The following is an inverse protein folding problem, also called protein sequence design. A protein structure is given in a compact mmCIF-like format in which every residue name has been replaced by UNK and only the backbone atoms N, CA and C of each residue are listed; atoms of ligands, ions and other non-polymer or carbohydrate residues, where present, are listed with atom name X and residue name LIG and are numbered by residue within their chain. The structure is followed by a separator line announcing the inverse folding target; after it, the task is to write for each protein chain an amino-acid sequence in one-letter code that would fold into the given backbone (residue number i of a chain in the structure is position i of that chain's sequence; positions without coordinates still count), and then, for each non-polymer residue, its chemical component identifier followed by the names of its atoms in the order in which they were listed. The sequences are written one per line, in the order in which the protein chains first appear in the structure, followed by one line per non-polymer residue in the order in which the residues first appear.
data_IF_374821234852
#
_entry.id   IF_374821234852
#
_cell.length_a   1.000
_cell.length_b   1.000
_cell.length_c   1.000
_cell.angle_alpha   90.00
_cell.angle_beta   90.00
_cell.angle_gamma   90.00
#
_symmetry.space_group_name_H-M   'P 1'
#
loop_
_entity.id
_entity.type
_entity.pdbx_description
1 polymer ?
#
# COMPACT_ATOMS: atom_id res chain seq x y z
N UNK A 1 25.58 11.23 -2.63
CA UNK A 1 26.00 12.17 -1.25
C UNK A 1 26.03 13.42 -1.35
N UNK A 2 24.94 14.35 -1.40
CA UNK A 2 25.56 15.58 -1.02
C UNK A 2 26.66 15.75 -0.24
N UNK A 3 27.51 16.80 -0.56
CA UNK A 3 28.66 17.32 0.18
C UNK A 3 27.83 18.28 1.42
N UNK A 4 27.51 17.75 3.09
CA UNK A 4 27.30 19.05 3.79
C UNK A 4 27.70 20.26 3.36
N UNK A 5 26.79 21.21 3.20
CA UNK A 5 26.71 22.52 3.13
C UNK A 5 27.40 23.04 4.27
N UNK A 6 28.53 23.51 4.35
CA UNK A 6 28.82 24.11 5.84
C UNK A 6 28.50 25.34 5.68
N UNK A 7 27.39 25.48 6.89
CA UNK A 7 26.38 26.79 7.14
C UNK A 7 27.28 27.31 7.49
N UNK A 8 27.15 28.72 7.17
CA UNK A 8 26.98 30.01 7.88
C UNK A 8 26.87 29.95 9.31
N UNK A 9 27.36 30.53 10.54
CA UNK A 9 26.44 30.54 11.81
C UNK A 9 24.97 31.70 11.67
N UNK A 10 24.78 32.26 10.90
CA UNK A 10 23.96 33.19 10.44
C UNK A 10 22.75 32.09 10.06
N UNK A 11 23.26 31.55 8.99
CA UNK A 11 22.50 30.30 8.45
C UNK A 11 21.84 29.62 9.66
N UNK A 12 22.66 28.88 10.29
CA UNK A 12 22.76 27.87 11.15
C UNK A 12 21.70 29.01 12.13
N UNK A 13 21.63 29.84 12.70
CA UNK A 13 20.24 30.09 13.67
C UNK A 13 18.95 30.53 12.91
N UNK A 14 19.03 30.57 11.73
CA UNK A 14 17.98 31.04 10.97
C UNK A 14 16.98 29.24 10.57
N UNK A 15 17.84 28.40 10.53
CA UNK A 15 17.35 27.21 10.58
C UNK A 15 16.68 26.60 11.37
N UNK A 16 17.23 26.66 12.74
CA UNK A 16 16.86 26.50 14.01
C UNK A 16 15.35 27.46 14.79
N UNK A 17 15.60 28.35 14.30
CA UNK A 17 14.27 29.22 14.52
C UNK A 17 12.99 28.87 13.49
N UNK A 18 13.32 27.85 12.20
CA UNK A 18 12.38 27.99 11.52
C UNK A 18 12.27 26.06 12.18
N UNK A 19 13.03 25.67 12.20
CA UNK A 19 12.68 24.06 13.11
C UNK A 19 11.89 24.37 14.62
N UNK A 20 11.87 25.18 15.31
CA UNK A 20 10.99 25.35 16.18
C UNK A 20 9.43 26.33 16.12
N UNK A 21 9.66 27.04 14.57
CA UNK A 21 8.16 27.82 14.68
C UNK A 21 7.63 26.72 13.86
N UNK A 22 8.25 25.75 12.99
CA UNK A 22 7.13 24.17 12.03
C UNK A 22 7.15 23.78 13.33
N UNK A 23 7.50 23.37 14.01
CA UNK A 23 7.32 22.57 15.18
C UNK A 23 6.02 22.94 16.19
N UNK A 24 5.74 24.04 16.67
CA UNK A 24 4.80 24.48 17.33
C UNK A 24 3.74 24.75 16.31
N UNK A 25 4.14 25.00 14.96
CA UNK A 25 2.40 25.31 14.67
C UNK A 25 2.09 23.62 14.15
N UNK A 26 3.09 22.74 13.91
CA UNK A 26 2.37 20.99 13.62
C UNK A 26 1.86 20.70 15.02
N UNK A 27 2.43 21.19 16.60
CA UNK A 27 1.93 20.50 17.33
C UNK A 27 -0.11 20.61 17.65
N UNK A 28 -0.54 21.51 17.01
CA UNK A 28 -2.17 21.28 17.27
C UNK A 28 -2.80 21.02 15.61
N UNK A 29 -1.82 20.74 14.63
CA UNK A 29 -2.49 20.12 13.62
C UNK A 29 -2.43 18.55 13.29
N UNK A 30 -3.05 18.12 12.60
CA UNK A 30 -3.46 16.52 12.42
C UNK A 30 -3.12 16.00 10.65
N UNK A 31 -2.68 17.71 10.37
CA UNK A 31 -2.49 17.78 8.65
C UNK A 31 -1.21 18.19 8.39
N UNK A 32 0.12 17.65 7.94
CA UNK A 32 1.18 17.64 7.39
C UNK A 32 0.96 18.98 7.16
N UNK A 33 1.87 19.88 7.98
CA UNK A 33 2.11 21.61 7.23
C UNK A 33 3.39 21.82 6.33
N UNK A 34 2.66 22.60 5.32
CA UNK A 34 4.09 22.72 4.37
C UNK A 34 5.86 23.04 4.96
N UNK A 35 6.32 22.53 4.82
CA UNK A 35 7.69 22.98 4.97
C UNK A 35 7.94 24.28 4.21
N UNK A 36 8.53 24.86 4.63
CA UNK A 36 9.70 26.54 4.65
C UNK A 36 10.47 26.15 3.15
N UNK A 37 11.27 25.01 3.22
CA UNK A 37 11.92 24.51 2.23
C UNK A 37 11.71 22.95 1.63
N UNK A 38 12.21 22.75 0.74
CA UNK A 38 12.55 21.22 -0.19
C UNK A 38 13.55 20.34 0.98
N UNK A 39 14.50 21.04 0.95
CA UNK A 39 16.02 20.58 1.81
C UNK A 39 15.64 20.53 3.18
N UNK A 40 14.84 20.23 3.60
CA UNK A 40 14.31 20.93 5.31
C UNK A 40 15.37 20.39 6.26
N UNK A 41 15.56 18.77 6.19
CA UNK A 41 15.65 17.91 6.80
C UNK A 41 17.16 17.90 6.64
N UNK A 42 17.83 18.24 5.49
CA UNK A 42 19.30 18.04 4.63
C UNK A 42 20.02 19.47 5.72
N UNK A 43 19.17 20.15 5.80
CA UNK A 43 19.32 21.42 6.66
C UNK A 43 19.65 21.44 7.93
N UNK A 44 18.31 21.03 8.57
CA UNK A 44 18.94 20.53 10.03
C UNK A 44 19.75 19.39 10.25
N UNK A 45 20.23 18.38 9.62
CA UNK A 45 21.07 17.70 9.67
C UNK A 45 22.76 18.34 9.71
N UNK A 46 22.67 19.38 8.49
CA UNK A 46 23.97 20.31 8.29
C UNK A 46 24.32 21.02 9.64
N UNK A 47 23.20 21.33 10.04
CA UNK A 47 23.16 21.88 11.86
C UNK A 47 23.75 21.06 12.65
N UNK A 48 23.01 19.90 13.14
CA UNK A 48 23.22 19.42 13.77
C UNK A 48 25.03 18.69 13.86
N UNK A 49 25.26 18.51 12.26
CA UNK A 49 26.82 18.17 12.22
C UNK A 49 27.73 19.50 12.46
N UNK A 50 27.46 20.70 12.04
CA UNK A 50 27.73 22.02 12.69
C UNK A 50 28.15 21.97 13.93
N UNK A 51 27.42 22.16 14.56
CA UNK A 51 27.12 22.05 16.36
C UNK A 51 28.00 21.00 16.89
N UNK A 52 28.20 19.92 16.24
CA UNK A 52 28.98 18.13 16.79
C UNK A 52 30.45 18.93 16.18
N UNK A 53 30.99 19.59 15.48
CA UNK A 53 32.28 20.42 14.80
C UNK A 53 32.46 21.12 16.09
N UNK A 54 31.50 22.01 16.16
CA UNK A 54 32.11 23.08 17.09
C UNK A 54 32.27 22.62 18.71
N UNK A 55 31.38 21.71 18.90
CA UNK A 55 31.46 20.83 20.08
C UNK A 55 32.54 20.00 20.42
N UNK A 56 33.11 19.05 19.05
CA UNK A 56 34.68 18.92 19.23
C UNK A 56 35.27 19.95 18.75
N UNK A 57 35.51 20.97 18.25
CA UNK A 57 37.00 22.16 18.88
C UNK A 57 36.89 22.17 19.84
N UNK A 58 35.71 22.43 20.45
CA UNK A 58 35.62 22.66 22.19
C UNK A 58 35.89 22.29 22.96
N UNK A 59 36.14 21.01 23.09
CA UNK A 59 36.85 19.77 23.55
C UNK A 59 38.04 19.96 23.33
N UNK A 60 38.43 19.59 21.73
CA UNK A 60 39.70 19.55 22.00
C UNK A 60 40.55 20.46 21.92
N UNK A 61 40.27 21.79 22.07
CA UNK A 61 41.02 22.89 23.07
C UNK A 61 40.97 23.16 23.90
N UNK A 62 40.28 22.12 24.71
CA UNK A 62 40.14 21.65 26.32
C UNK A 62 39.32 22.52 27.03
N UNK A 63 38.63 23.06 26.38
CA UNK A 63 38.07 24.26 26.90
C UNK A 63 36.58 23.74 27.82
N UNK A 64 36.51 23.50 29.16
CA UNK A 64 35.70 22.88 29.88
C UNK A 64 34.34 23.96 30.13
N UNK A 65 34.35 24.59 29.27
CA UNK A 65 33.43 26.09 29.51
C UNK A 65 32.27 26.40 29.78
N UNK A 66 31.13 27.04 30.52
CA UNK A 66 30.41 27.00 30.31
C UNK A 66 29.34 26.75 29.01
N UNK A 67 30.23 27.33 28.05
CA UNK A 67 29.81 27.41 26.85
C UNK A 67 29.43 26.37 26.06
N UNK A 68 30.29 25.15 26.44
CA UNK A 68 30.25 23.74 26.18
C UNK A 68 29.09 23.00 26.23
N UNK A 69 28.60 23.16 27.53
CA UNK A 69 27.18 22.77 28.60
C UNK A 69 26.17 23.13 27.48
N UNK A 70 26.43 25.08 27.40
CA UNK A 70 25.35 25.46 26.67
C UNK A 70 25.07 24.89 25.43
N UNK A 71 26.24 25.00 24.25
CA UNK A 71 25.99 24.21 23.29
C UNK A 71 25.63 22.79 23.26
N UNK A 72 26.07 21.61 24.05
CA UNK A 72 25.41 20.34 24.61
C UNK A 72 24.13 20.55 24.45
N UNK A 73 23.58 21.47 25.60
CA UNK A 73 22.02 21.53 26.19
C UNK A 73 21.47 21.91 24.78
N UNK A 74 21.72 23.03 23.81
CA UNK A 74 21.45 23.24 22.70
C UNK A 74 21.28 22.26 22.11
N UNK A 75 21.90 21.48 21.61
CA UNK A 75 22.22 20.19 20.85
C UNK A 75 21.03 19.46 21.17
N UNK A 76 21.48 18.88 22.32
CA UNK A 76 20.32 17.94 22.90
C UNK A 76 19.08 18.41 22.59
N UNK A 77 18.47 19.74 22.61
CA UNK A 77 17.33 20.05 22.53
C UNK A 77 16.60 19.93 21.03
N UNK A 78 17.77 20.36 20.18
CA UNK A 78 17.72 20.55 18.58
C UNK A 78 17.34 19.23 18.26
N UNK A 79 18.35 18.17 18.54
CA UNK A 79 17.85 16.54 18.67
C UNK A 79 16.61 15.98 18.91
N UNK A 80 16.03 16.58 19.85
CA UNK A 80 14.76 16.40 20.50
C UNK A 80 13.70 16.72 19.63
N UNK A 81 13.62 17.69 19.38
CA UNK A 81 12.48 18.57 18.91
C UNK A 81 12.20 18.22 17.20
N UNK A 82 13.53 18.09 16.79
CA UNK A 82 13.78 17.48 14.92
C UNK A 82 13.03 15.83 15.45
N UNK A 83 12.92 15.27 16.50
CA UNK A 83 12.63 13.58 16.37
C UNK A 83 11.23 14.15 17.03
N UNK A 84 10.54 15.13 17.99
CA UNK A 84 9.20 15.32 18.16
C UNK A 84 8.58 15.43 16.84
N UNK A 85 9.03 16.52 16.15
CA UNK A 85 8.52 17.19 15.09
C UNK A 85 8.55 15.74 13.77
N UNK A 86 9.89 15.02 13.16
CA UNK A 86 9.80 13.92 12.71
C UNK A 86 8.31 13.05 13.05
N UNK A 87 8.45 12.26 14.23
CA UNK A 87 7.11 11.66 14.50
C UNK A 87 5.55 12.46 14.43
N UNK A 88 5.64 13.36 15.01
CA UNK A 88 4.17 14.34 14.80
C UNK A 88 3.70 14.45 13.20
N UNK A 89 4.63 14.76 12.38
CA UNK A 89 4.50 15.07 10.76
C UNK A 89 4.22 13.16 9.81
N UNK A 90 5.13 12.53 10.76
CA UNK A 90 4.96 11.05 10.70
C UNK A 90 3.23 10.56 10.82
N UNK A 91 2.96 10.75 12.00
CA UNK A 91 1.46 10.23 12.53
C UNK A 91 0.36 11.50 11.58
N UNK A 92 0.62 12.49 11.42
CA UNK A 92 -0.18 13.42 10.13
C UNK A 92 -0.38 12.81 8.98
N UNK A 93 0.29 12.35 8.31
CA UNK A 93 0.64 11.84 7.04
C UNK A 93 0.08 10.66 6.99
N UNK A 94 0.43 9.48 7.80
CA UNK A 94 -0.54 8.32 7.89
C UNK A 94 -1.99 8.93 8.69
N UNK A 95 -2.44 9.09 9.06
CA UNK A 95 -3.73 10.26 9.68
C UNK A 95 -4.41 10.51 8.35
N UNK A 96 -3.85 11.36 7.80
CA UNK A 96 -4.30 11.95 6.49
C UNK A 96 -4.45 11.04 4.84
N UNK A 97 -3.46 10.06 5.09
CA UNK A 97 -3.33 9.13 3.90
C UNK A 97 -4.71 8.06 4.29
N UNK A 98 -4.74 7.45 5.54
CA UNK A 98 -5.64 6.44 6.41
C UNK A 98 -7.37 6.93 5.99
N UNK A 99 -7.05 8.84 6.17
CA UNK A 99 -8.65 9.03 6.15
C UNK A 99 -8.89 9.22 4.40
N UNK A 100 -7.85 9.34 3.69
CA UNK A 100 -8.01 9.83 2.18
C UNK A 100 -8.22 8.29 1.53
N UNK A 101 -7.67 7.51 2.04
CA UNK A 101 -8.09 5.96 1.25
C UNK A 101 -8.91 5.17 1.85
N UNK A 102 -9.51 5.35 3.32
CA UNK A 102 -10.66 5.01 3.20
C UNK A 102 -11.97 5.95 3.09
N UNK A 103 -12.13 6.82 3.01
CA UNK A 103 -13.41 7.88 2.51
C UNK A 103 -13.53 7.51 1.14
N UNK A 104 -12.47 7.16 0.37
CA UNK A 104 -12.24 7.45 -1.03
C UNK A 104 -14.08 6.71 -1.65
N UNK A 105 -14.84 5.63 -1.27
CA UNK A 105 -15.30 4.68 -1.52
C UNK A 105 -16.19 4.65 -1.31
N UNK A 106 -17.21 5.89 -0.38
CA UNK A 106 -18.52 6.21 0.18
C UNK A 106 -19.38 6.76 -0.91
N UNK A 107 -18.65 7.68 -1.42
CA UNK A 107 -20.34 8.94 -2.51
C UNK A 107 -19.10 8.95 -3.65
N UNK A 108 -19.02 8.72 -4.88
CA UNK A 108 -18.10 9.31 -5.79
C UNK A 108 -18.76 10.88 -6.48
N UNK A 109 -19.92 11.31 -6.08
CA UNK A 109 -20.82 12.42 -6.18
C UNK A 109 -20.15 13.70 -4.78
N UNK A 110 -20.31 13.08 -3.70
CA UNK A 110 -19.13 14.22 -2.59
C UNK A 110 -17.79 13.94 -2.17
N UNK A 111 -17.63 13.78 -2.89
CA UNK A 111 -15.63 13.81 -2.98
C UNK A 111 -15.34 14.95 -2.08
N UNK A 112 -15.83 15.03 -1.30
CA UNK A 112 -14.88 15.95 0.11
C UNK A 112 -13.80 15.19 0.19
N UNK A 113 -12.63 15.07 -0.74
CA UNK A 113 -11.20 14.60 -0.36
C UNK A 113 -10.59 15.56 0.11
N UNK A 114 -10.04 15.09 1.75
CA UNK A 114 -9.15 15.53 2.47
C UNK A 114 -8.29 16.33 0.93
N UNK A 115 -8.14 18.13 0.92
CA UNK A 115 -7.04 18.80 0.15
C UNK A 115 -5.92 18.00 -0.18
N UNK A 116 -5.43 17.45 -1.27
CA UNK A 116 -4.83 16.86 -1.61
C UNK A 116 -3.03 17.63 -1.07
N UNK A 117 -1.91 16.89 -0.59
CA UNK A 117 -1.46 17.89 0.35
C UNK A 117 -0.69 18.39 -1.22
N UNK A 118 0.60 19.84 -1.07
CA UNK A 118 1.07 20.32 -2.03
C UNK A 118 2.49 19.98 -1.65
N UNK A 119 2.47 19.06 -2.46
CA UNK A 119 4.01 18.09 -2.36
C UNK A 119 5.24 18.89 -2.88
N UNK A 120 4.83 19.65 -3.67
CA UNK A 120 5.97 20.83 -4.11
C UNK A 120 6.85 22.16 -2.86
N UNK A 121 6.10 21.77 -1.83
CA UNK A 121 6.43 22.39 -1.25
C UNK A 121 7.31 21.21 0.32
N UNK A 122 6.87 19.91 -0.01
CA UNK A 122 7.48 19.31 0.76
C UNK A 122 8.84 18.48 0.60
N UNK A 123 9.64 17.89 1.45
CA UNK A 123 10.76 17.31 0.93
C UNK A 123 10.36 16.15 0.58
N UNK A 124 11.27 15.78 -0.56
CA UNK A 124 11.72 14.10 -1.02
C UNK A 124 11.55 13.14 -0.20
N UNK A 125 11.76 13.46 0.81
CA UNK A 125 12.29 12.03 1.51
C UNK A 125 10.79 12.03 1.89
N UNK A 126 10.06 12.26 2.40
CA UNK A 126 8.73 12.66 2.72
C UNK A 126 7.81 11.96 2.05
N UNK A 127 7.87 12.82 0.38
CA UNK A 127 7.15 11.79 -0.02
C UNK A 127 7.26 10.85 -0.53
N UNK A 128 8.63 10.22 -0.52
CA UNK A 128 8.86 8.65 -0.51
C UNK A 128 8.05 7.77 0.21
N UNK A 129 8.11 8.42 1.86
CA UNK A 129 7.35 7.59 2.67
C UNK A 129 6.03 7.82 2.92
N UNK A 130 5.35 8.80 2.05
CA UNK A 130 4.03 8.92 1.99
C UNK A 130 3.06 7.79 0.74
N UNK A 131 4.02 7.87 -0.27
CA UNK A 131 3.77 7.06 -1.33
C UNK A 131 4.20 5.45 -0.98
N UNK A 132 5.08 5.42 0.00
CA UNK A 132 4.90 3.98 0.56
C UNK A 132 3.91 3.87 1.84
N UNK A 133 3.38 4.37 2.19
CA UNK A 133 2.47 4.43 2.78
C UNK A 133 0.59 4.30 2.40
N UNK A 134 0.95 4.99 1.23
CA UNK A 134 -0.70 4.90 0.75
C UNK A 134 -0.59 3.39 -0.08
N UNK A 135 0.88 2.75 -0.51
CA UNK A 135 1.40 0.95 -0.72
C UNK A 135 0.74 0.32 0.08
N UNK A 136 0.55 0.73 1.34
CA UNK A 136 1.05 -0.26 2.42
C UNK A 136 -0.83 -0.05 3.03
N UNK A 137 -1.59 0.89 3.11
CA UNK A 137 -3.05 1.27 3.01
C UNK A 137 -3.83 0.59 1.73
N UNK A 138 -3.37 0.34 0.19
CA UNK A 138 -3.98 -0.13 -0.69
C UNK A 138 -3.77 -1.60 -0.80
N UNK A 139 -2.26 -1.73 0.35
CA UNK A 139 -2.36 -3.52 0.24
C UNK A 139 -3.68 -3.90 1.44
N UNK A 140 -3.61 -3.19 2.45
CA UNK A 140 -4.63 -3.37 4.04
C UNK A 140 -5.66 -3.29 3.11
N UNK A 141 -6.01 -2.23 2.49
CA UNK A 141 -7.88 -2.25 1.69
C UNK A 141 -8.18 -3.59 0.94
N UNK A 142 -7.03 -4.33 0.25
CA UNK A 142 -7.11 -5.43 -0.95
C UNK A 142 -7.15 -7.32 0.31
N UNK A 143 -6.22 -6.73 1.36
CA UNK A 143 -6.78 -7.96 2.68
C UNK A 143 -7.96 -7.93 3.07
N UNK A 144 -7.85 -7.02 3.67
CA UNK A 144 -9.61 -7.06 3.71
C UNK A 144 -11.01 -6.41 3.15
N UNK A 145 -10.39 -6.53 1.87
CA UNK A 145 -11.90 -6.16 1.02
C UNK A 145 -12.27 -5.18 1.19
N UNK A 146 -11.94 -4.06 1.25
CA UNK A 146 -12.52 -2.97 1.65
C UNK A 146 -13.58 -2.85 0.78
N UNK A 147 -13.56 -2.64 -0.47
CA UNK A 147 -14.75 -1.98 -1.57
C UNK A 147 -15.65 -3.03 -1.49
N UNK A 148 -15.44 -5.27 -1.61
CA UNK A 148 -16.43 -6.02 -0.88
C UNK A 148 -17.42 -5.08 0.46
N UNK A 149 -16.50 -4.68 1.61
CA UNK A 149 -17.36 -3.94 2.47
C UNK A 149 -18.10 -2.80 2.50
N UNK A 150 -17.29 -2.24 1.56
CA UNK A 150 -18.05 -0.50 1.58
C UNK A 150 -19.25 -0.90 0.37
N UNK A 151 -19.34 -1.73 -0.60
CA UNK A 151 -20.14 -1.82 -1.30
C UNK A 151 -21.51 -3.15 -1.57
N UNK A 152 -21.05 -4.12 -0.68
CA UNK A 152 -21.81 -4.65 -0.21
C UNK A 152 -22.24 -5.63 -1.03
N UNK A 153 -23.55 -6.67 -0.85
CA UNK A 153 -23.74 -7.66 -2.31
C UNK A 153 -23.67 -7.07 -3.78
N UNK A 154 -24.17 -5.30 -3.75
CA UNK A 154 -23.79 -4.66 -4.95
C UNK A 154 -22.60 -4.60 -5.35
N UNK A 155 -21.56 -4.88 -4.59
CA UNK A 155 -20.22 -5.11 -5.70
C UNK A 155 -20.24 -6.39 -5.84
N UNK A 156 -20.75 -7.15 -5.41
CA UNK A 156 -20.69 -8.72 -5.56
C UNK A 156 -21.19 -9.24 -6.97
N UNK A 157 -22.31 -8.12 -7.35
CA UNK A 157 -23.44 -7.79 -8.76
C UNK A 157 -22.71 -7.62 -9.49
N UNK A 158 -21.70 -6.73 -9.52
CA UNK A 158 -20.99 -5.76 -10.05
C UNK A 158 -19.64 -6.33 -10.25
N UNK A 159 -19.01 -7.58 -9.55
CA UNK A 159 -17.88 -8.68 -10.23
C UNK A 159 -18.48 -8.69 -11.83
N UNK A 160 -18.49 -8.26 -12.92
CA UNK A 160 -18.07 -8.23 -14.25
C UNK A 160 -18.37 -9.73 -14.16
N UNK A 161 -19.39 -10.26 -15.28
CA UNK A 161 -19.22 -11.85 -15.44
C UNK A 161 -17.92 -11.80 -16.09
N UNK A 162 -17.45 -13.01 -15.56
CA UNK A 162 -15.47 -13.59 -15.94
C UNK A 162 -15.82 -13.23 -17.54
N UNK A 163 -15.51 -11.86 -18.19
CA UNK A 163 -14.94 -12.02 -19.65
C UNK A 163 -14.53 -13.44 -20.72
N UNK A 164 -14.99 -13.91 -21.14
CA UNK A 164 -14.49 -15.10 -21.80
C UNK A 164 -13.67 -14.71 -23.29
N UNK A 165 -12.67 -15.39 -23.24
CA UNK A 165 -12.24 -15.28 -24.84
C UNK A 165 -12.83 -15.18 -25.85
N UNK A 166 -13.41 -14.29 -26.77
CA UNK A 166 -13.86 -15.27 -28.16
C UNK A 166 -14.01 -16.32 -28.13
N UNK A 167 -14.78 -17.13 -28.48
CA UNK A 167 -14.40 -18.98 -29.05
C UNK A 167 -14.15 -19.87 -27.66
N UNK A 168 -14.61 -19.60 -26.42
CA UNK A 168 -15.01 -20.23 -25.68
C UNK A 168 -16.60 -20.86 -25.79
N UNK A 169 -16.70 -22.31 -25.37
CA UNK A 169 -17.56 -22.56 -25.97
C UNK A 169 -17.73 -23.97 -24.19
N UNK A 170 -19.43 -23.73 -23.90
CA UNK A 170 -19.47 -24.19 -22.94
C UNK A 170 -19.68 -26.05 -23.12
N UNK A 171 -19.56 -26.51 -22.22
CA UNK A 171 -19.54 -28.29 -21.93
C UNK A 171 -20.61 -28.66 -22.98
N UNK A 172 -21.80 -28.32 -22.59
CA UNK A 172 -22.96 -28.65 -22.69
C UNK A 172 -23.37 -28.54 -24.83
N UNK A 173 -22.57 -27.36 -25.22
CA UNK A 173 -22.31 -27.36 -26.94
C UNK A 173 -21.93 -28.45 -27.40
N UNK A 174 -21.09 -29.65 -26.58
CA UNK A 174 -20.54 -30.48 -27.21
C UNK A 174 -21.43 -32.34 -27.11
N UNK A 175 -22.58 -31.91 -26.21
CA UNK A 175 -23.12 -32.88 -26.22
C UNK A 175 -24.50 -33.25 -27.05
N UNK A 176 -24.30 -33.42 -27.92
CA UNK A 176 -25.37 -33.32 -29.39
C UNK A 176 -27.02 -33.51 -28.79
N UNK A 177 -27.47 -34.01 -28.17
CA UNK A 177 -28.93 -33.87 -27.21
C UNK A 177 -28.57 -34.51 -25.81
N UNK A 178 -28.89 -33.51 -24.98
CA UNK A 178 -28.75 -33.92 -23.56
C UNK A 178 -28.01 -32.59 -22.79
N UNK A 179 -28.98 -31.35 -22.01
CA UNK A 179 -27.90 -30.62 -21.04
C UNK A 179 -27.38 -31.56 -19.95
N UNK A 180 -26.01 -31.35 -19.78
CA UNK A 180 -25.02 -31.84 -19.14
C UNK A 180 -25.42 -32.21 -17.45
N UNK A 181 -25.94 -30.39 -17.37
CA UNK A 181 -26.61 -30.48 -16.10
C UNK A 181 -28.25 -30.16 -16.20
N UNK A 182 -29.04 -30.80 -14.98
CA UNK A 182 -30.42 -30.50 -15.03
C UNK A 182 -30.81 -28.69 -15.00
N UNK A 183 -30.17 -27.54 -14.48
CA UNK A 183 -29.99 -26.51 -14.95
C UNK A 183 -29.66 -26.28 -16.27
N UNK A 184 -30.38 -25.12 -16.75
CA UNK A 184 -29.62 -24.09 -17.81
C UNK A 184 -28.49 -23.68 -17.66
N UNK A 185 -27.41 -23.52 -18.55
CA UNK A 185 -26.00 -23.07 -18.58
C UNK A 185 -25.88 -21.69 -17.85
N UNK A 186 -24.84 -21.24 -17.26
CA UNK A 186 -24.95 -19.67 -17.02
C UNK A 186 -24.62 -18.94 -18.37
N UNK A 187 -24.94 -17.66 -18.87
CA UNK A 187 -24.54 -17.24 -20.29
C UNK A 187 -23.50 -16.57 -19.92
N UNK A 188 -22.58 -16.63 -21.11
CA UNK A 188 -21.10 -16.48 -21.04
C UNK A 188 -21.11 -14.68 -21.55
N UNK A 189 -20.54 -14.14 -20.79
CA UNK A 189 -20.49 -12.61 -20.92
C UNK A 189 -18.93 -12.71 -21.87
N UNK A 190 -18.85 -12.42 -23.18
CA UNK A 190 -18.15 -11.96 -24.10
C UNK A 190 -16.84 -10.75 -24.05
N UNK A 191 -15.75 -10.43 -23.82
CA UNK A 191 -15.21 -9.28 -24.16
C UNK A 191 -15.75 -8.67 -25.52
N UNK A 192 -15.96 -7.52 -25.20
CA UNK A 192 -16.75 -6.49 -26.37
C UNK A 192 -15.23 -6.62 -27.38
N UNK A 193 -15.41 -6.91 -28.44
CA UNK A 193 -14.17 -6.38 -29.57
C UNK A 193 -13.72 -5.39 -29.33
N UNK A 194 -12.66 -4.70 -28.70
CA UNK A 194 -12.24 -3.44 -28.50
C UNK A 194 -12.32 -3.01 -29.96
N UNK A 195 -12.85 -1.36 -29.58
CA UNK A 195 -12.85 -1.06 -31.04
C UNK A 195 -11.45 -0.84 -31.52
N UNK A 196 -11.04 -1.06 -33.26
CA UNK A 196 -9.94 -1.11 -33.40
C UNK A 196 -8.93 0.49 -33.45
N UNK A 197 -8.21 0.15 -32.43
CA UNK A 197 -7.02 1.35 -32.58
C UNK A 197 -7.03 2.63 -33.42
N UNK A 198 -7.45 3.98 -33.32
CA UNK A 198 -7.43 4.11 -34.57
C UNK A 198 -6.13 4.50 -35.44
N UNK A 199 -5.87 3.63 -36.88
CA UNK A 199 -5.23 3.50 -37.47
C UNK A 199 -4.10 4.93 -37.11
N UNK A 200 -2.66 4.88 -36.26
CA UNK A 200 -1.62 5.50 -35.99
C UNK A 200 -1.57 6.18 -37.51
N UNK A 201 -1.52 7.58 -37.63
CA UNK A 201 -1.08 8.23 -39.17
C UNK A 201 0.31 8.14 -38.64
N UNK A 202 0.86 7.53 -40.04
CA UNK A 202 2.29 7.34 -40.04
C UNK A 202 3.13 8.70 -40.40
N UNK A 203 3.16 9.12 -39.08
CA UNK A 203 4.30 10.27 -39.06
C UNK A 203 5.73 10.29 -40.10
N UNK A 204 5.73 11.45 -40.64
CA UNK A 204 6.56 11.70 -42.07
C UNK A 204 7.71 11.15 -41.26
N UNK A 205 8.58 10.66 -40.35
CA UNK A 205 9.74 10.13 -39.81
C UNK A 205 9.65 8.92 -40.06
N UNK A 206 8.39 7.66 -40.22
CA UNK A 206 8.51 6.19 -40.45
C UNK A 206 8.69 6.25 -42.06
N UNK A 207 8.12 7.18 -42.87
CA UNK A 207 7.90 6.94 -44.06
C UNK A 207 9.66 7.71 -44.73
N UNK A 208 10.65 7.79 -43.82
CA UNK A 208 11.95 8.22 -44.20
C UNK A 208 12.97 6.98 -43.21
N UNK A 209 12.22 6.42 -42.35
CA UNK A 209 12.84 4.85 -42.57
C UNK A 209 13.00 3.67 -43.59
N UNK A 210 12.03 3.89 -44.37
CA UNK A 210 12.18 3.16 -45.67
C UNK A 210 12.53 3.31 -46.81
N UNK A 211 12.95 4.51 -46.84
CA UNK A 211 13.87 5.17 -47.83
C UNK A 211 15.39 4.92 -47.58
N UNK A 212 15.77 4.88 -46.32
CA UNK A 212 16.96 4.88 -45.55
C UNK A 212 18.22 3.59 -46.65
N UNK A 213 19.37 4.01 -46.79
CA UNK A 213 20.13 3.02 -47.54
C UNK A 213 20.92 2.12 -46.67
N UNK A 214 20.34 1.88 -45.01
CA UNK A 214 20.52 0.85 -44.06
C UNK A 214 19.30 -0.42 -44.44
N UNK A 215 18.52 -0.14 -44.97
CA UNK A 215 16.64 -0.69 -44.99
C UNK A 215 16.90 -2.27 -45.57
N UNK A 216 17.67 -1.94 -46.63
CA UNK A 216 18.41 -3.24 -47.21
C UNK A 216 19.71 -3.93 -46.87
N UNK A 217 19.82 -4.34 -45.81
CA UNK A 217 21.01 -4.68 -45.57
C UNK A 217 20.93 -6.01 -46.16
N UNK A 218 20.49 -6.50 -46.98
CA UNK A 218 20.57 -7.80 -47.60
C UNK A 218 21.32 -7.63 -49.05
N UNK A 219 21.15 -6.24 -49.53
CA UNK A 219 21.82 -5.57 -50.67
C UNK A 219 23.50 -5.11 -50.48
N UNK A 220 23.89 -4.55 -49.25
CA UNK A 220 24.77 -4.31 -48.78
C UNK A 220 25.52 -5.14 -48.20
N UNK A 221 25.45 -6.53 -47.96
CA UNK A 221 25.67 -7.87 -47.48
C UNK A 221 25.89 -8.39 -48.60
N UNK A 222 25.38 -8.26 -49.96
CA UNK A 222 25.73 -9.01 -51.39
C UNK A 222 26.97 -8.18 -52.11
N UNK A 223 26.88 -7.41 -51.53
CA UNK A 223 27.85 -6.13 -52.61
C UNK A 223 29.14 -6.23 -52.10
N UNK A 224 29.76 -6.56 -50.88
CA UNK A 224 31.00 -7.25 -49.85
C UNK A 224 31.59 -8.20 -49.81
N UNK A 225 30.39 -9.45 -50.48
CA UNK A 225 30.30 -10.58 -51.51
C UNK A 225 31.22 -10.61 -52.20
N UNK A 226 30.72 -9.42 -53.25
CA UNK A 226 30.92 -9.02 -55.00
C UNK A 226 32.67 -8.34 -54.84
N UNK A 227 33.02 -7.78 -54.08
CA UNK A 227 34.05 -7.39 -53.75
C UNK A 227 35.43 -8.52 -53.50
N UNK A 228 35.12 -9.30 -52.93
CA UNK A 228 36.09 -10.35 -53.15
C UNK A 228 36.46 -11.19 -53.59
N UNK A 229 35.88 -11.14 -54.91
CA UNK A 229 36.20 -12.30 -56.23
C UNK A 229 37.36 -12.15 -56.80
N UNK A 230 38.00 -11.02 -56.27
CA UNK A 230 39.22 -9.84 -57.28
C UNK A 230 40.10 -10.13 -56.75
N UNK A 231 41.45 -10.49 -55.68
CA UNK A 231 42.38 -11.13 -55.48
C UNK A 231 42.89 -12.35 -55.11
N UNK A 232 43.15 -13.09 -55.86
CA UNK A 232 44.31 -14.05 -55.72
C UNK A 232 45.43 -13.82 -55.50
N UNK A 233 46.32 -14.25 -54.41
CA UNK A 233 47.50 -14.87 -54.70
C UNK A 233 47.96 -14.04 -53.21
N UNK A 234 48.25 -14.53 -52.15
CA UNK A 234 49.74 -15.80 -51.62
C UNK A 234 49.07 -16.36 -49.76
N UNK A 235 49.50 -17.37 -49.67
CA UNK A 235 48.83 -17.92 -48.47
C UNK A 235 50.25 -18.07 -47.47
N UNK A 236 49.96 -17.80 -46.21
CA UNK A 236 50.45 -18.88 -44.81
C UNK A 236 49.61 -18.22 -43.79
N UNK A 237 49.23 -19.02 -42.20
CA UNK A 237 49.13 -20.47 -42.25
C UNK A 237 48.56 -20.88 -40.92
N UNK A 238 48.18 -22.11 -40.51
CA UNK A 238 46.90 -22.40 -39.91
C UNK A 238 47.29 -22.42 -37.84
N UNK A 239 46.58 -22.80 -36.99
CA UNK A 239 45.18 -24.06 -37.18
C UNK A 239 44.09 -24.17 -36.69
N UNK A 240 43.23 -25.16 -37.08
CA UNK A 240 42.23 -24.96 -35.75
C UNK A 240 41.49 -24.74 -34.89
N UNK A 241 39.86 -24.31 -35.27
CA UNK A 241 39.17 -25.41 -33.54
C UNK A 241 38.29 -26.09 -34.67
N UNK A 242 37.73 -27.04 -33.50
CA UNK A 242 36.28 -27.76 -34.14
C UNK A 242 34.84 -27.02 -34.44
N UNK A 243 33.97 -28.01 -35.12
CA UNK A 243 32.69 -27.84 -35.01
C UNK A 243 31.68 -27.21 -33.97
N UNK A 244 31.31 -26.19 -34.37
CA UNK A 244 29.74 -26.34 -33.30
C UNK A 244 28.08 -27.11 -33.93
N UNK A 245 27.82 -28.21 -32.97
CA UNK A 245 26.61 -28.66 -32.93
C UNK A 245 25.49 -27.79 -32.72
N UNK A 246 24.41 -28.08 -33.66
CA UNK A 246 23.53 -27.48 -32.99
C UNK A 246 22.64 -27.31 -32.06
N UNK A 247 22.45 -25.63 -31.08
CA UNK A 247 21.93 -25.77 -29.88
C UNK A 247 20.65 -24.94 -30.20
N UNK A 248 19.28 -25.23 -30.13
CA UNK A 248 18.38 -24.58 -30.19
C UNK A 248 17.78 -24.20 -28.37
N UNK A 249 17.39 -23.15 -28.88
CA UNK A 249 17.31 -22.43 -27.30
C UNK A 249 16.22 -23.86 -26.36
N UNK A 250 17.20 -23.70 -25.69
CA UNK A 250 15.89 -24.34 -24.20
C UNK A 250 15.16 -23.56 -23.28
N UNK A 251 14.09 -23.70 -23.45
CA UNK A 251 13.07 -23.42 -22.38
C UNK A 251 11.40 -24.03 -22.47
N UNK A 252 11.20 -24.92 -22.23
CA UNK A 252 9.84 -25.59 -22.44
C UNK A 252 10.11 -27.15 -22.37
N UNK A 253 10.37 -27.77 -21.19
CA UNK A 253 10.08 -29.09 -21.32
C UNK A 253 10.63 -29.57 -19.56
N UNK A 254 9.44 -29.40 -18.55
CA UNK A 254 9.19 -29.54 -17.43
C UNK A 254 7.46 -29.46 -16.68
N UNK A 255 6.62 -30.59 -16.65
CA UNK A 255 5.46 -30.98 -16.73
C UNK A 255 5.33 -32.15 -17.08
N UNK A 256 6.07 -33.51 -16.66
CA UNK A 256 5.55 -35.09 -16.69
C UNK A 256 4.18 -35.06 -15.92
N UNK A 257 2.85 -34.95 -16.07
CA UNK A 257 2.01 -35.60 -15.16
C UNK A 257 2.17 -37.21 -14.31
N UNK A 258 1.85 -36.74 -13.06
CA UNK A 258 2.39 -38.09 -12.35
C UNK A 258 1.48 -38.79 -12.42
N UNK A 259 1.03 -40.24 -12.02
CA UNK A 259 0.38 -41.03 -11.95
C UNK A 259 0.31 -41.70 -10.64
N UNK A 260 -1.24 -40.89 -10.04
CA UNK A 260 -1.53 -41.87 -8.35
C UNK A 260 -3.11 -41.05 -8.97
N UNK A 261 -3.73 -42.28 -8.86
CA UNK A 261 -4.98 -42.37 -8.92
C UNK A 261 -6.00 -41.54 -7.73
N UNK A 262 -6.27 -40.59 -7.99
CA UNK A 262 -7.14 -40.08 -6.80
C UNK A 262 -8.69 -40.94 -6.35
N UNK A 263 -8.51 -40.63 -4.90
CA UNK A 263 -9.90 -41.63 -4.53
C UNK A 263 -10.76 -40.66 -4.30
N UNK A 264 -12.16 -41.64 -5.01
CA UNK A 264 -13.54 -41.45 -4.84
C UNK A 264 -13.98 -40.66 -3.57
N UNK A 265 -14.44 -39.64 -3.17
CA UNK A 265 -15.13 -38.92 -2.38
C UNK A 265 -17.01 -38.70 -2.80
N UNK A 266 -17.40 -39.46 -1.92
CA UNK A 266 -19.17 -39.45 -1.88
C UNK A 266 -19.38 -38.05 -1.44
N UNK A 267 -20.25 -37.47 -2.38
CA UNK A 267 -21.17 -36.21 -1.82
C UNK A 267 -22.52 -36.55 -1.62
N UNK A 268 -23.10 -36.15 -0.21
CA UNK A 268 -23.84 -36.41 0.40
C UNK A 268 -24.67 -34.86 0.59
N UNK A 269 -25.75 -34.48 0.41
CA UNK A 269 -26.46 -33.21 0.73
C UNK A 269 -27.01 -33.50 1.74
N UNK A 270 -26.62 -31.84 2.82
CA UNK A 270 -27.79 -31.63 3.92
C UNK A 270 -29.33 -31.00 3.40
N UNK A 271 -29.95 -31.85 3.95
CA UNK A 271 -31.26 -31.74 3.86
C UNK A 271 -31.58 -29.69 4.19
N UNK A 272 -33.10 -29.11 3.44
CA UNK A 272 -33.71 -27.64 3.80
C UNK A 272 -34.56 -27.86 5.18
N UNK A 273 -34.48 -27.51 5.73
CA UNK A 273 -35.97 -26.92 6.98
C UNK A 273 -35.35 -25.65 7.62
N UNK A 274 -36.29 -24.14 7.17
CA UNK A 274 -37.41 -24.05 7.76
C UNK A 274 -36.87 -22.53 8.56
N UNK A 275 -37.13 -21.07 7.75
CA UNK A 275 -37.39 -20.28 8.72
C UNK A 275 -39.23 -20.62 9.50
N UNK A 276 -39.19 -19.74 10.66
CA UNK A 276 -40.09 -18.91 10.37
C UNK A 276 -39.86 -17.77 11.62
N UNK A 277 -40.51 -16.35 11.02
CA UNK A 277 -40.87 -15.49 11.89
C UNK A 277 -40.64 -14.77 12.95
N UNK A 278 -41.37 -13.40 13.05
CA UNK A 278 -41.18 -12.40 13.30
C UNK A 278 -41.29 -11.80 15.26
N UNK A 279 -41.03 -11.15 16.11
CA UNK A 279 -41.10 -10.48 17.20
C UNK A 279 -41.94 -11.14 18.25
N UNK A 280 -42.10 -10.57 19.50
CA UNK A 280 -41.06 -9.07 20.18
C UNK A 280 -40.70 -9.90 21.54
N UNK A 281 -40.02 -8.71 21.98
CA UNK A 281 -39.69 -9.01 23.67
C UNK A 281 -40.73 -8.83 24.50
N UNK A 282 -41.15 -9.20 25.89
CA UNK A 282 -39.79 -9.37 27.04
C UNK A 282 -40.07 -10.64 27.78
N UNK A 283 -38.28 -10.60 28.19
CA UNK A 283 -38.38 -11.31 29.57
C UNK A 283 -37.54 -11.15 30.37
N UNK A 284 -38.18 -10.49 31.65
CA UNK A 284 -37.26 -10.02 32.86
C UNK A 284 -36.93 -11.03 33.68
N UNK A 285 -35.14 -11.37 33.00
CA UNK A 285 -34.55 -12.27 33.92
C UNK A 285 -34.12 -11.26 35.04
N UNK A 286 -34.18 -11.63 36.00
CA UNK A 286 -32.97 -11.48 36.87
C UNK A 286 -31.70 -10.39 36.49
N UNK A 287 -32.13 -9.06 35.80
CA UNK A 287 -30.77 -8.15 35.78
C UNK A 287 -30.60 -7.21 36.82
N UNK A 288 -29.60 -7.46 37.23
CA UNK A 288 -29.29 -6.35 37.97
C UNK A 288 -28.00 -5.14 37.65
N UNK A 289 -28.82 -4.10 38.47
CA UNK A 289 -28.55 -2.90 37.93
C UNK A 289 -26.86 -2.82 38.90
N UNK A 290 -25.68 -2.40 37.93
CA UNK A 290 -24.60 -1.98 38.32
C UNK A 290 -23.88 -0.77 37.74
N UNK A 291 -23.22 0.17 39.00
CA UNK A 291 -22.50 1.09 38.94
C UNK A 291 -20.99 1.21 38.36
N UNK A 292 -20.33 1.44 37.22
CA UNK A 292 -19.66 1.26 37.00
C UNK A 292 -18.18 2.53 37.73
N UNK A 293 -17.72 1.31 38.09
CA UNK A 293 -16.34 2.86 39.13
C UNK A 293 -15.19 3.14 38.16
N UNK A 294 -14.44 2.19 38.02
CA UNK A 294 -13.39 1.94 36.65
C UNK A 294 -13.73 1.97 35.50
N UNK A 295 -13.10 2.62 34.45
CA UNK A 295 -13.50 2.73 32.94
C UNK A 295 -12.77 1.71 32.24
N UNK A 296 -13.06 0.16 31.67
CA UNK A 296 -12.22 -0.90 30.96
C UNK A 296 -12.09 -0.32 29.79
N UNK A 297 -11.34 0.01 28.74
CA UNK A 297 -10.87 -0.01 27.47
C UNK A 297 -11.26 -0.84 26.48
N UNK A 298 -11.27 -2.11 27.40
CA UNK A 298 -11.02 -3.30 26.48
C UNK A 298 -12.82 -3.53 26.55
N UNK A 299 -13.63 -4.02 25.64
CA UNK A 299 -14.92 -3.75 25.70
C UNK A 299 -15.32 -5.58 25.55
N UNK A 300 -16.41 -5.67 26.98
CA UNK A 300 -16.93 -6.79 27.86
C UNK A 300 -18.12 -7.61 26.87
N UNK A 301 -17.85 -8.60 26.61
CA UNK A 301 -18.82 -9.69 26.10
C UNK A 301 -20.20 -9.70 27.53
N UNK A 302 -21.05 -8.96 26.31
CA UNK A 302 -22.69 -9.64 27.86
C UNK A 302 -23.16 -10.74 27.05
N UNK A 303 -23.73 -10.90 28.10
CA UNK A 303 -24.10 -13.06 28.03
C UNK A 303 -25.11 -13.11 26.63
N UNK A 304 -25.56 -12.10 25.99
CA UNK A 304 -26.22 -11.71 24.32
C UNK A 304 -25.50 -11.83 23.77
N UNK A 305 -23.83 -11.64 23.61
CA UNK A 305 -23.08 -11.62 22.85
C UNK A 305 -22.86 -9.79 22.35
N UNK A 306 -23.43 -8.78 22.91
CA UNK A 306 -23.19 -7.31 22.38
C UNK A 306 -21.82 -7.10 23.08
N UNK A 307 -21.04 -6.39 22.66
CA UNK A 307 -19.85 -5.78 23.14
C UNK A 307 -20.27 -4.76 23.64
N UNK A 308 -20.15 -4.99 25.40
CA UNK A 308 -20.36 -3.11 26.37
C UNK A 308 -19.06 -2.67 26.33
N UNK A 309 -19.21 -1.12 26.33
CA UNK A 309 -18.10 -0.67 26.65
C UNK A 309 -18.64 -0.09 28.71
N UNK A 310 -17.57 -0.16 28.90
CA UNK A 310 -17.65 0.21 30.39
C UNK A 310 -16.72 1.38 30.66
N UNK A 311 -17.52 2.51 30.84
CA UNK A 311 -17.01 3.88 31.37
C UNK A 311 -17.31 4.30 33.12
N UNK A 312 -16.84 5.16 33.21
CA UNK A 312 -16.83 5.33 34.90
C UNK A 312 -17.95 6.39 35.02
N UNK A 313 -18.88 5.77 35.72
CA UNK A 313 -20.28 6.60 36.18
C UNK A 313 -21.32 5.72 35.32
N UNK A 314 -21.27 4.92 34.45
CA UNK A 314 -22.47 4.61 34.12
C UNK A 314 -23.04 3.51 34.27
N UNK A 315 -24.67 3.07 34.59
CA UNK A 315 -25.30 2.54 34.99
C UNK A 315 -25.65 1.65 33.62
N UNK A 316 -25.29 0.13 34.03
CA UNK A 316 -25.57 -0.85 33.17
C UNK A 316 -26.35 -1.89 34.01
N UNK A 317 -27.48 -2.84 33.19
CA UNK A 317 -27.91 -3.75 33.41
C UNK A 317 -27.64 -5.23 33.29
N UNK A 318 -27.29 -5.71 33.62
CA UNK A 318 -26.00 -6.81 33.46
C UNK A 318 -26.99 -7.98 33.75
N UNK A 319 -26.77 -9.35 33.68
CA UNK A 319 -27.12 -10.70 34.52
C UNK A 319 -26.52 -10.85 35.70
N UNK A 320 -26.91 -11.15 36.65
CA UNK A 320 -26.16 -11.42 38.03
C UNK A 320 -24.83 -12.23 38.14
N UNK A 321 -24.76 -13.06 37.37
CA UNK A 321 -23.33 -14.06 37.03
C UNK A 321 -22.19 -12.58 36.68
N UNK A 322 -22.40 -12.04 35.82
CA UNK A 322 -21.74 -11.27 35.27
C UNK A 322 -21.64 -9.88 36.12
N UNK A 323 -22.82 -9.17 36.53
CA UNK A 323 -22.67 -8.41 37.82
C UNK A 323 -22.09 -8.55 39.45
N UNK A 324 -21.87 -9.90 39.39
CA UNK A 324 -20.85 -10.80 40.66
C UNK A 324 -19.67 -10.66 40.45
N UNK A 325 -19.20 -10.72 38.99
CA UNK A 325 -18.03 -10.60 38.49
C UNK A 325 -17.03 -9.12 38.42
N UNK A 326 -18.16 -8.59 38.26
CA UNK A 326 -17.38 -7.17 37.88
C UNK A 326 -17.33 -6.24 39.11
N UNK A 327 -18.31 -7.17 40.24
CA UNK A 327 -18.17 -6.62 41.87
C UNK A 327 -16.79 -6.97 42.11
N UNK A 328 -16.77 -8.67 42.15
CA UNK A 328 -15.80 -8.89 42.34
C UNK A 328 -14.26 -8.62 42.02
N UNK A 329 -14.31 -8.22 41.12
CA UNK A 329 -13.13 -7.26 40.38
C UNK A 329 -12.55 -6.19 40.84
N UNK A 330 -14.06 -5.39 41.61
CA UNK A 330 -13.87 -4.17 42.05
C UNK A 330 -14.17 -2.64 41.15
N UNK A 331 -14.78 -3.44 39.61
CA UNK A 331 -14.93 -2.60 38.48
C UNK A 331 -16.28 -1.59 38.99
N UNK A 332 -17.13 -2.45 39.19
CA UNK A 332 -18.74 -2.10 39.55
C UNK A 332 -19.08 -2.70 40.95
N UNK A 333 -20.37 -1.58 41.40
CA UNK A 333 -20.86 -1.29 42.40
C UNK A 333 -22.17 -1.63 42.06
N UNK A 334 -22.80 -2.60 42.88
CA UNK A 334 -24.51 -2.54 43.18
C UNK A 334 -25.05 -1.19 42.90
N UNK A 335 -25.73 -1.35 42.78
CA UNK A 335 -26.67 0.02 42.66
C UNK A 335 -28.23 -0.27 43.18
N UNK A 336 -28.38 -0.02 44.48
CA UNK A 336 -29.65 -0.45 44.84
C UNK A 336 -30.74 1.01 44.72
N UNK A 337 -32.24 0.33 44.57
CA UNK A 337 -33.10 1.11 43.84
C UNK A 337 -33.10 2.46 44.63
#
# INVERSE_FOLDING_TARGET
MNPVRDLDGAQAQEIEEQLFTTHRQQLPRHVPIPLPRQDFWEMVRALLSSLDLEIQEMVRKGSIDMRLQNLQKRQTNIRRIASELARKRMVAMMQHAASQALRSGVNPNMAHELPSLDWQRHDPSEKAFYHALQLNVDRFKKEIDWQGMQQGLLGEIMMQPRTHAPGTMQLDAYVGEGKITSRPPPDLAFEDTMEPLPATQEDAEERWMDDAPWADEEAYLLADMQGQADTDGASTAAPEPAAPSAAKHGAAMELAPSKEPIQTIQDEPPTAAAEPAQTPAPQDEDNVRVRILETMPEPVMDASGEPLVLEVGDVHFLDEGMAAWLIDAGVAERAEL
#
